data_IF_035705647001
#
_entry.id   IF_035705647001
#
_cell.length_a   1.000
_cell.length_b   1.000
_cell.length_c   1.000
_cell.angle_alpha   90.00
_cell.angle_beta   90.00
_cell.angle_gamma   90.00
#
_symmetry.space_group_name_H-M   'P 1'
#
loop_
_entity.id
_entity.type
_entity.pdbx_description
1 polymer ?
#
# COMPACT_ATOMS: atom_id res chain seq x y z
N UNK A 1 -19.14 26.16 -4.60
CA UNK A 1 -17.86 25.11 -3.99
C UNK A 1 -18.96 24.13 -3.36
N UNK A 2 -18.70 22.69 -3.72
CA UNK A 2 -18.89 21.45 -2.77
C UNK A 2 -18.44 21.72 -1.85
N UNK A 3 -19.00 21.30 -0.64
CA UNK A 3 -18.10 20.86 1.00
C UNK A 3 -17.45 20.19 0.71
N UNK A 4 -16.29 19.75 1.16
CA UNK A 4 -15.04 18.98 1.27
C UNK A 4 -15.56 17.75 1.89
N UNK A 5 -16.18 16.79 1.59
CA UNK A 5 -16.39 15.70 2.46
C UNK A 5 -15.04 14.61 3.11
N UNK A 6 -14.08 15.61 3.24
CA UNK A 6 -12.55 14.77 4.18
C UNK A 6 -12.17 16.36 4.91
N UNK A 7 -11.21 15.62 5.43
CA UNK A 7 -10.38 16.74 6.60
C UNK A 7 -8.78 16.45 6.19
N UNK A 8 -8.14 17.45 5.68
CA UNK A 8 -6.66 17.11 5.32
C UNK A 8 -6.29 16.58 6.85
N UNK A 9 -5.01 16.10 7.02
CA UNK A 9 -4.79 15.46 7.76
C UNK A 9 -2.78 15.49 7.79
N UNK A 10 -2.17 16.24 9.10
CA UNK A 10 -0.39 15.77 8.64
C UNK A 10 0.03 14.86 9.92
N UNK A 11 0.76 14.05 9.99
CA UNK A 11 1.17 13.28 10.95
C UNK A 11 2.86 13.29 10.04
N UNK A 12 3.93 13.20 11.57
CA UNK A 12 5.08 12.96 11.58
C UNK A 12 5.42 11.35 11.21
N UNK A 13 6.41 10.90 10.90
CA UNK A 13 7.28 10.05 10.61
C UNK A 13 8.26 10.14 9.81
N UNK A 14 9.16 9.27 10.53
CA UNK A 14 10.46 9.07 9.54
C UNK A 14 11.19 10.47 9.34
N UNK A 15 11.51 11.35 10.21
CA UNK A 15 12.13 12.83 10.08
C UNK A 15 11.01 13.28 9.28
N UNK A 16 9.99 13.17 8.60
CA UNK A 16 9.17 14.06 7.66
C UNK A 16 7.62 14.37 8.30
N UNK A 17 6.99 14.73 7.61
CA UNK A 17 5.68 14.93 8.18
C UNK A 17 5.11 14.61 6.81
N UNK A 18 3.77 13.48 6.53
CA UNK A 18 3.05 12.84 5.98
C UNK A 18 1.95 13.33 5.74
N UNK A 19 1.40 13.54 4.53
CA UNK A 19 -0.02 14.64 4.20
C UNK A 19 -0.98 13.43 3.68
N UNK A 20 -2.39 13.17 3.90
CA UNK A 20 -3.38 12.73 3.34
C UNK A 20 -4.97 13.43 4.02
N UNK A 21 -5.70 12.62 3.12
CA UNK A 21 -6.90 12.58 3.88
C UNK A 21 -7.62 11.87 4.48
N UNK A 22 -8.53 12.27 5.42
CA UNK A 22 -9.37 11.46 6.52
C UNK A 22 -10.69 11.73 6.12
N UNK A 23 -11.39 10.48 5.32
CA UNK A 23 -12.82 10.51 5.44
C UNK A 23 -13.45 9.98 6.41
N UNK A 24 -14.54 10.62 7.26
CA UNK A 24 -15.23 10.46 8.47
C UNK A 24 -16.60 9.84 8.19
N UNK A 25 -16.57 8.67 8.78
CA UNK A 25 -17.94 7.73 9.11
C UNK A 25 -18.50 8.85 10.13
N UNK A 26 -19.86 8.89 10.00
CA UNK A 26 -21.11 9.34 10.84
C UNK A 26 -20.55 8.61 12.84
N UNK A 27 -20.71 7.30 12.38
CA UNK A 27 -20.52 6.40 13.38
C UNK A 27 -18.64 5.93 13.64
N UNK A 28 -18.57 6.88 15.05
CA UNK A 28 -17.39 6.82 15.66
C UNK A 28 -16.59 5.60 15.69
N UNK A 29 -17.00 4.21 16.10
CA UNK A 29 -16.91 2.89 16.37
C UNK A 29 -16.87 1.98 14.63
N UNK A 30 -17.07 2.83 13.28
CA UNK A 30 -17.14 2.19 12.28
C UNK A 30 -15.40 1.85 11.91
N UNK A 31 -15.39 0.49 11.33
CA UNK A 31 -13.51 0.05 10.76
C UNK A 31 -12.90 1.74 10.36
N UNK A 32 -11.80 1.81 10.70
CA UNK A 32 -10.81 2.57 10.15
C UNK A 32 -9.96 1.53 9.19
N UNK A 33 -10.09 2.46 8.35
CA UNK A 33 -9.06 1.40 6.41
C UNK A 33 -7.84 2.38 6.92
N UNK A 34 -6.73 2.36 6.97
CA UNK A 34 -5.69 2.81 6.46
C UNK A 34 -4.75 2.54 4.84
N UNK A 35 -4.85 3.37 4.17
CA UNK A 35 -4.94 3.56 2.55
C UNK A 35 -3.31 4.40 2.23
N UNK A 36 -2.45 3.15 1.52
CA UNK A 36 -1.48 3.98 0.60
C UNK A 36 -1.30 3.32 -0.29
N UNK A 37 -0.40 4.43 -1.36
CA UNK A 37 -0.33 3.88 -2.66
C UNK A 37 0.62 3.26 -3.16
N UNK A 38 0.81 2.51 -4.16
CA UNK A 38 2.01 1.72 -4.46
C UNK A 38 3.29 1.94 -5.40
N UNK A 39 4.01 1.16 -5.97
CA UNK A 39 5.41 1.99 -6.52
C UNK A 39 5.44 3.40 -7.34
N UNK A 40 5.81 4.44 -6.53
CA UNK A 40 6.35 5.38 -7.23
C UNK A 40 4.72 6.24 -7.26
N UNK A 41 3.49 5.47 -7.09
CA UNK A 41 2.13 6.68 -7.40
C UNK A 41 1.93 7.64 -6.34
N UNK A 42 0.92 8.52 -6.43
CA UNK A 42 0.89 9.37 -5.29
C UNK A 42 -1.07 9.13 -5.15
N UNK A 43 -1.31 9.35 -4.04
CA UNK A 43 -2.82 9.23 -3.62
C UNK A 43 -3.93 9.95 -4.73
N UNK A 44 -3.04 11.17 -5.79
CA UNK A 44 -3.96 11.97 -6.38
C UNK A 44 -4.29 10.82 -7.57
N UNK A 45 -3.37 9.63 -8.17
CA UNK A 45 -3.22 8.70 -9.29
C UNK A 45 -4.29 7.84 -8.58
N UNK A 46 -5.61 8.23 -8.41
CA UNK A 46 -6.90 7.06 -8.39
C UNK A 46 -7.36 6.94 -7.19
N UNK A 47 -6.38 6.97 -6.49
CA UNK A 47 -6.16 6.23 -4.98
C UNK A 47 -7.52 7.23 -3.64
N UNK A 48 -7.27 8.84 -4.26
CA UNK A 48 -8.27 9.69 -3.41
C UNK A 48 -9.86 9.21 -3.90
N UNK A 49 -9.71 8.90 -4.76
CA UNK A 49 -11.43 8.30 -6.15
C UNK A 49 -11.61 6.98 -5.29
N UNK A 50 -10.80 6.11 -5.16
CA UNK A 50 -10.89 5.17 -4.37
C UNK A 50 -11.39 4.76 -2.79
N UNK A 51 -10.95 5.57 -1.80
CA UNK A 51 -11.15 5.74 -0.53
C UNK A 51 -12.41 6.88 -0.61
N UNK A 52 -12.48 7.72 -1.30
CA UNK A 52 -14.17 8.07 -1.73
C UNK A 52 -15.19 7.27 -1.74
N UNK A 53 -15.18 6.20 -2.78
CA UNK A 53 -15.99 5.27 -2.89
C UNK A 53 -16.15 4.12 -1.53
N UNK A 54 -15.48 4.05 -0.86
CA UNK A 54 -15.32 2.99 0.37
C UNK A 54 -15.95 3.95 1.68
N UNK A 55 -15.14 5.03 1.54
CA UNK A 55 -16.11 6.39 2.70
C UNK A 55 -17.41 6.53 2.80
N UNK A 56 -18.03 6.55 1.06
CA UNK A 56 -19.60 6.07 1.42
C UNK A 56 -20.68 5.27 2.44
N UNK A 57 -19.78 4.07 2.41
CA UNK A 57 -19.99 2.72 3.15
C UNK A 57 -20.43 3.18 4.72
N UNK A 58 -19.90 3.50 4.73
CA UNK A 58 -19.97 4.60 6.47
C UNK A 58 -18.62 3.84 7.21
N UNK A 59 -17.16 3.73 6.27
CA UNK A 59 -15.73 3.68 7.17
C UNK A 59 -15.51 4.74 6.90
N UNK A 60 -14.33 5.08 7.88
CA UNK A 60 -13.10 5.70 8.29
C UNK A 60 -12.20 5.52 7.27
N UNK A 61 -11.95 5.82 6.61
CA UNK A 61 -10.80 5.96 5.49
C UNK A 61 -9.94 7.03 6.09
N UNK A 62 -8.24 6.62 6.27
CA UNK A 62 -7.52 7.39 6.19
C UNK A 62 -6.07 7.06 4.69
N UNK A 63 -6.57 7.66 3.87
CA UNK A 63 -5.41 7.74 2.57
C UNK A 63 -4.41 8.96 2.65
N UNK A 64 -3.25 8.42 2.55
CA UNK A 64 -1.83 9.63 2.78
C UNK A 64 -1.12 8.86 1.22
N UNK A 65 -0.19 10.21 1.35
CA UNK A 65 1.10 9.94 0.21
C UNK A 65 2.10 9.42 1.19
N UNK A 66 3.06 8.27 0.65
CA UNK A 66 4.39 7.97 1.56
C UNK A 66 5.23 8.76 1.49
N UNK A 67 6.16 8.65 2.57
CA UNK A 67 7.82 9.69 2.54
C UNK A 67 8.02 9.98 1.57
N UNK A 68 8.55 10.86 0.65
CA UNK A 68 9.21 11.50 -0.17
C UNK A 68 7.58 11.96 -1.53
N UNK A 69 6.92 11.69 -1.60
CA UNK A 69 5.62 11.30 -2.68
C UNK A 69 4.67 12.03 -2.51
N UNK A 70 3.96 12.70 -3.82
CA UNK A 70 2.85 13.46 -4.05
C UNK A 70 3.14 14.71 -2.51
N UNK A 71 2.17 14.62 -1.88
CA UNK A 71 2.11 16.32 -0.92
C UNK A 71 2.70 15.93 0.32
N UNK A 72 3.38 14.35 0.84
CA UNK A 72 4.34 14.28 2.09
C UNK A 72 5.42 14.54 1.49
N UNK A 73 5.90 15.33 2.72
CA UNK A 73 7.25 15.98 2.85
C UNK A 73 8.35 14.68 2.91
N UNK A 74 9.67 15.21 2.88
CA UNK A 74 10.92 14.23 2.78
C UNK A 74 11.75 14.49 1.73
N UNK A 75 13.00 13.94 2.08
CA UNK A 75 14.09 14.08 0.76
C UNK A 75 15.12 13.26 1.01
N UNK A 76 15.94 12.72 -0.71
CA UNK A 76 15.70 12.98 -1.86
C UNK A 76 14.02 13.16 -2.40
N UNK A 77 13.47 13.43 -2.83
CA UNK A 77 12.07 13.64 -4.09
C UNK A 77 12.00 12.55 -4.53
N UNK A 78 10.62 11.76 -4.33
CA UNK A 78 10.75 10.18 -5.41
C UNK A 78 11.74 9.50 -4.98
N UNK A 79 12.01 9.24 -3.54
CA UNK A 79 13.39 7.92 -3.45
C UNK A 79 12.24 6.73 -2.45
N UNK A 80 11.96 5.93 -3.18
CA UNK A 80 11.46 4.53 -2.60
C UNK A 80 12.13 3.90 -1.34
N UNK A 81 11.75 4.20 -0.42
CA UNK A 81 12.15 3.22 0.84
C UNK A 81 11.08 2.86 1.49
N UNK A 82 11.04 1.03 0.94
CA UNK A 82 9.99 0.42 1.70
C UNK A 82 9.82 0.58 3.50
N UNK A 83 11.38 0.71 3.91
CA UNK A 83 11.15 0.29 5.48
C UNK A 83 10.79 1.75 6.26
N UNK A 84 10.83 2.84 5.54
CA UNK A 84 10.43 3.92 5.91
C UNK A 84 8.42 4.24 5.15
N UNK A 85 8.29 3.33 4.35
CA UNK A 85 6.89 3.36 3.88
C UNK A 85 6.18 2.43 4.40
N UNK A 86 6.12 1.56 5.07
CA UNK A 86 5.78 0.39 6.38
C UNK A 86 5.75 1.00 7.55
N UNK A 87 6.98 1.73 8.12
CA UNK A 87 6.71 2.85 9.28
C UNK A 87 5.66 4.03 9.31
N UNK A 88 5.64 4.36 8.36
CA UNK A 88 4.51 5.62 7.79
C UNK A 88 3.40 5.25 7.60
N UNK A 89 2.77 3.18 7.87
CA UNK A 89 1.27 3.12 7.84
C UNK A 89 1.16 3.05 9.49
N UNK A 90 2.25 2.59 10.06
CA UNK A 90 1.68 2.84 11.72
C UNK A 90 2.35 4.01 12.22
N UNK A 91 2.41 5.10 11.89
CA UNK A 91 2.60 6.40 12.26
C UNK A 91 1.36 7.07 11.60
N UNK A 92 0.62 6.47 10.88
CA UNK A 92 -0.81 7.11 10.33
C UNK A 92 -1.74 6.44 11.22
N UNK A 93 -1.49 4.98 11.60
CA UNK A 93 -2.70 4.47 12.01
C UNK A 93 -2.07 4.96 13.97
N UNK A 94 -1.50 5.37 14.48
CA UNK A 94 -1.15 6.54 15.70
C UNK A 94 -1.55 7.73 15.57
N UNK A 95 -1.59 8.60 14.63
CA UNK A 95 -1.98 9.82 13.99
C UNK A 95 -3.76 10.00 13.89
N UNK A 96 -4.26 8.92 13.49
CA UNK A 96 -5.66 8.36 13.35
C UNK A 96 -6.27 8.63 14.92
N UNK A 97 -5.91 7.59 15.77
CA UNK A 97 -6.32 6.74 17.20
C UNK A 97 -6.31 8.06 18.27
N UNK A 98 -5.18 9.09 17.69
CA UNK A 98 -4.88 10.55 18.61
C UNK A 98 -5.98 11.41 18.45
N UNK A 99 -6.56 10.69 17.47
CA UNK A 99 -8.12 11.99 16.92
C UNK A 99 -9.49 11.72 17.99
N UNK A 100 -10.12 12.62 18.90
CA UNK A 100 -10.43 12.40 20.22
C UNK A 100 -11.88 11.48 19.76
N UNK A 101 -12.56 11.85 18.81
CA UNK A 101 -13.30 11.41 17.91
C UNK A 101 -13.45 9.67 17.34
N UNK A 102 -12.33 9.04 16.96
CA UNK A 102 -11.98 8.09 16.55
C UNK A 102 -12.22 6.73 17.49
N UNK A 103 -12.67 5.97 17.88
CA UNK A 103 -13.17 4.89 18.79
C UNK A 103 -13.56 3.70 17.96
N UNK A 104 -12.76 3.50 16.65
CA UNK A 104 -12.72 2.15 16.07
C UNK A 104 -11.94 1.05 17.00
N UNK A 105 -12.10 -0.17 16.70
CA UNK A 105 -11.07 -0.99 17.27
C UNK A 105 -11.17 -1.86 16.31
N UNK A 106 -11.48 -1.59 14.88
CA UNK A 106 -11.41 -2.60 13.88
C UNK A 106 -10.44 -1.19 12.86
N UNK A 107 -9.12 -1.89 12.82
CA UNK A 107 -8.11 -0.82 12.36
C UNK A 107 -7.83 -2.42 11.32
N UNK A 108 -7.88 -1.72 9.74
CA UNK A 108 -7.87 -2.37 8.51
C UNK A 108 -7.06 -1.58 7.57
N UNK A 109 -5.63 -2.57 7.51
CA UNK A 109 -4.66 -1.65 6.16
C UNK A 109 -4.88 -2.27 4.96
N UNK A 110 -4.85 -1.24 3.88
CA UNK A 110 -5.03 -1.29 2.76
C UNK A 110 -3.91 -1.14 1.55
N UNK A 111 -3.35 -1.63 0.68
CA UNK A 111 -2.22 -1.78 0.07
C UNK A 111 -2.52 -2.16 -1.44
N UNK A 112 -1.94 -1.34 -2.23
CA UNK A 112 -2.00 -2.05 -3.84
C UNK A 112 -0.65 -2.28 -4.22
N UNK A 113 -0.52 -3.06 -5.03
CA UNK A 113 0.58 -3.53 -5.85
C UNK A 113 2.04 -3.51 -4.20
N UNK A 114 3.35 -3.04 -4.73
CA UNK A 114 3.97 -2.94 -3.40
C UNK A 114 3.83 -2.35 -1.92
N UNK A 115 2.97 -1.84 -2.05
CA UNK A 115 2.04 -1.93 -0.81
C UNK A 115 0.87 -2.61 -0.16
N UNK A 116 0.55 -3.42 -1.50
CA UNK A 116 -0.50 -4.70 -1.11
C UNK A 116 0.55 -5.70 -0.26
N UNK A 117 1.94 -5.79 -0.52
CA UNK A 117 3.00 -6.61 -0.26
C UNK A 117 3.64 -6.15 1.56
N UNK A 118 3.29 -4.44 1.46
CA UNK A 118 3.70 -4.04 2.68
C UNK A 118 2.82 -4.23 3.61
N UNK A 119 1.90 -4.46 3.51
CA UNK A 119 0.87 -4.15 4.43
C UNK A 119 0.80 -5.71 5.65
N UNK A 120 1.19 -6.78 4.75
CA UNK A 120 1.73 -7.95 5.30
C UNK A 120 2.70 -8.00 6.62
N UNK A 121 3.54 -6.94 6.28
CA UNK A 121 4.36 -6.38 7.68
C UNK A 121 3.77 -5.30 8.62
N UNK A 122 3.03 -4.66 7.89
CA UNK A 122 2.11 -3.72 9.30
C UNK A 122 1.64 -4.59 9.91
N UNK A 123 0.40 -5.54 9.43
CA UNK A 123 -0.20 -6.42 10.13
C UNK A 123 0.40 -7.56 11.01
N UNK A 124 1.81 -7.87 10.56
CA UNK A 124 2.22 -8.74 11.59
C UNK A 124 3.39 -8.27 12.73
N UNK A 125 3.44 -6.93 12.45
CA UNK A 125 4.49 -6.24 13.22
C UNK A 125 3.57 -4.55 14.17
N UNK A 126 2.51 -4.41 13.82
CA UNK A 126 1.47 -3.91 14.86
C UNK A 126 0.09 -4.28 15.12
N UNK A 127 0.67 -4.64 16.65
CA UNK A 127 -0.96 -5.78 16.71
C UNK A 127 -1.96 -4.65 16.92
N UNK A 128 -2.15 -4.20 16.41
CA UNK A 128 -3.20 -2.55 16.47
C UNK A 128 -4.03 -3.05 15.22
N UNK A 129 -3.85 -3.84 14.33
CA UNK A 129 -3.93 -4.14 12.89
C UNK A 129 -4.78 -5.04 13.42
N UNK A 130 -5.87 -5.28 12.51
CA UNK A 130 -7.26 -6.15 13.32
C UNK A 130 -7.35 -7.22 11.69
N UNK A 131 -7.51 -6.39 10.52
CA UNK A 131 -6.92 -6.68 9.03
C UNK A 131 -6.40 -6.71 7.93
N UNK A 132 -6.47 -7.57 6.61
CA UNK A 132 -4.94 -6.73 5.88
C UNK A 132 -6.42 -6.83 4.38
N UNK A 133 -6.12 -6.11 4.06
CA UNK A 133 -6.48 -5.60 2.13
C UNK A 133 -5.53 -5.41 1.14
N UNK A 134 -5.12 -6.79 0.50
CA UNK A 134 -4.11 -6.67 -0.34
C UNK A 134 -4.40 -6.55 -1.83
N UNK A 135 -4.38 -5.57 -2.74
CA UNK A 135 -4.75 -5.71 -3.66
C UNK A 135 -3.38 -5.93 -4.96
N UNK A 136 -3.33 -6.83 -5.81
CA UNK A 136 -2.47 -7.12 -6.70
C UNK A 136 -0.97 -7.16 -5.80
N UNK A 137 -0.77 -7.76 -5.01
CA UNK A 137 0.42 -7.65 -4.25
C UNK A 137 1.49 -8.39 -5.01
N UNK A 138 2.40 -7.41 -4.72
CA UNK A 138 4.16 -7.90 -5.15
C UNK A 138 4.61 -8.51 -4.08
N UNK A 139 4.07 -9.96 -4.58
CA UNK A 139 4.54 -11.01 -3.66
C UNK A 139 6.01 -11.46 -3.76
N UNK A 140 6.95 -10.77 -4.73
CA UNK A 140 8.23 -11.28 -5.37
C UNK A 140 8.02 -11.81 -6.54
N UNK A 141 9.28 -11.87 -7.35
CA UNK A 141 9.55 -12.28 -8.65
C UNK A 141 9.59 -14.25 -8.69
N UNK A 142 9.36 -14.95 -7.58
CA UNK A 142 9.27 -15.99 -7.30
C UNK A 142 8.51 -16.17 -5.96
N UNK A 143 7.89 -17.47 -5.74
CA UNK A 143 7.77 -17.64 -4.52
C UNK A 143 8.80 -17.94 -3.72
N UNK A 144 9.17 -17.53 -1.93
CA UNK A 144 10.35 -18.05 -1.11
C UNK A 144 9.46 -18.72 -0.12
N UNK A 145 9.80 -19.98 -0.06
CA UNK A 145 9.29 -20.74 1.17
C UNK A 145 10.21 -20.21 2.36
N UNK A 146 9.06 -19.78 3.35
CA UNK A 146 9.53 -19.57 4.51
C UNK A 146 10.31 -20.40 5.41
N UNK A 147 11.51 -20.21 6.06
CA UNK A 147 12.27 -21.63 6.78
C UNK A 147 11.31 -21.50 7.89
N UNK A 148 11.46 -23.04 8.44
CA UNK A 148 10.29 -23.11 9.23
C UNK A 148 10.83 -23.33 10.83
N UNK A 149 11.73 -22.70 11.04
CA UNK A 149 12.38 -22.28 12.16
C UNK A 149 12.17 -21.29 12.60
N UNK A 150 12.00 -19.79 11.49
CA UNK A 150 10.94 -18.68 11.50
C UNK A 150 12.40 -17.29 11.81
N UNK A 151 13.75 -17.94 11.36
CA UNK A 151 14.51 -17.15 11.70
C UNK A 151 14.66 -15.91 10.94
N UNK A 152 13.78 -16.17 9.70
CA UNK A 152 13.92 -15.59 8.46
C UNK A 152 12.99 -13.81 9.16
N UNK A 153 11.79 -14.82 9.35
CA UNK A 153 11.08 -13.46 10.32
C UNK A 153 11.41 -13.03 11.01
N UNK A 154 12.20 -13.55 12.43
CA UNK A 154 12.29 -12.86 13.82
C UNK A 154 13.42 -11.54 13.00
N UNK A 155 14.48 -12.28 11.95
CA UNK A 155 15.42 -10.94 11.82
C UNK A 155 14.63 -9.70 10.90
N UNK A 156 13.43 -10.04 10.51
CA UNK A 156 12.55 -8.71 9.97
C UNK A 156 11.81 -8.08 11.28
N UNK A 157 11.30 -8.96 12.16
CA UNK A 157 10.36 -8.07 13.20
C UNK A 157 12.03 -7.29 14.03
N UNK A 158 12.86 -7.80 14.28
CA UNK A 158 13.87 -7.48 15.04
C UNK A 158 14.86 -5.98 14.14
N UNK A 159 14.70 -6.08 13.11
CA UNK A 159 14.92 -4.69 12.06
C UNK A 159 13.82 -3.84 12.22
N UNK A 160 12.43 -4.21 12.30
CA UNK A 160 11.61 -3.49 12.53
C UNK A 160 11.24 -2.98 13.85
N UNK A 161 11.96 -2.93 14.45
CA UNK A 161 11.99 -2.42 16.61
C UNK A 161 13.15 -1.91 16.37
N UNK A 162 14.44 -2.31 15.89
CA UNK A 162 15.79 -1.86 16.19
C UNK A 162 16.19 -0.75 14.83
N UNK A 163 15.67 -1.06 14.05
CA UNK A 163 16.55 0.14 12.54
C UNK A 163 15.92 1.17 12.45
N UNK A 164 17.14 2.56 12.93
CA UNK A 164 17.52 3.82 12.60
C UNK A 164 16.97 4.34 11.23
N UNK A 165 15.68 4.49 10.45
CA UNK A 165 14.84 4.86 9.25
C UNK A 165 15.39 6.16 9.11
N UNK A 166 16.21 7.23 10.28
CA UNK A 166 16.91 8.50 10.22
C UNK A 166 18.03 8.66 9.09
N UNK A 167 18.84 7.43 9.81
CA UNK A 167 20.35 7.10 8.62
C UNK A 167 20.05 7.19 7.41
N UNK A 168 21.20 7.54 6.86
CA UNK A 168 21.29 7.32 5.09
C UNK A 168 21.35 5.70 4.74
N UNK A 169 20.67 5.90 3.74
CA UNK A 169 20.51 4.74 3.01
C UNK A 169 21.89 4.27 2.75
N UNK A 170 22.21 2.47 2.66
CA UNK A 170 23.10 2.04 2.56
C UNK A 170 23.66 2.19 0.95
N UNK A 171 22.48 2.19 -0.17
CA UNK A 171 22.73 2.18 -1.59
C UNK A 171 21.15 2.70 -2.35
N UNK A 172 21.58 3.33 -3.38
CA UNK A 172 20.65 3.82 -3.87
C UNK A 172 20.53 3.43 -5.83
N UNK A 173 19.20 3.46 -6.33
CA UNK A 173 19.32 2.61 -7.39
C UNK A 173 18.64 3.56 -8.30
N UNK A 174 18.83 4.67 -9.60
CA UNK A 174 17.80 5.29 -10.35
C UNK A 174 16.83 4.43 -11.31
N UNK A 175 15.57 4.75 -11.51
CA UNK A 175 14.61 3.85 -12.21
C UNK A 175 13.52 4.96 -12.64
N UNK A 176 13.36 4.44 -14.13
CA UNK A 176 11.73 4.98 -14.27
C UNK A 176 10.66 4.19 -14.05
N UNK A 177 9.89 4.72 -13.80
CA UNK A 177 8.76 3.92 -13.41
C UNK A 177 7.83 3.37 -15.06
N UNK A 178 7.82 3.82 -16.11
CA UNK A 178 7.47 3.37 -17.01
C UNK A 178 8.06 3.82 -18.39
N UNK A 179 7.90 3.48 -19.27
CA UNK A 179 9.11 4.07 -20.78
C UNK A 179 8.28 5.28 -21.03
N UNK A 180 8.61 6.27 -20.60
CA UNK A 180 8.54 7.74 -20.35
C UNK A 180 9.95 8.28 -21.03
N UNK A 181 10.16 9.30 -21.87
CA UNK A 181 11.63 9.75 -22.03
C UNK A 181 12.00 10.93 -21.09
N UNK A 182 11.62 10.57 -20.12
CA UNK A 182 12.25 11.63 -19.34
C UNK A 182 13.87 11.34 -18.86
N UNK A 183 14.17 10.72 -18.55
CA UNK A 183 15.75 10.31 -18.46
C UNK A 183 16.53 8.85 -18.92
N UNK A 184 17.75 8.53 -18.66
CA UNK A 184 18.52 7.44 -19.33
C UNK A 184 18.42 6.51 -18.08
N UNK A 185 17.70 6.84 -17.15
CA UNK A 185 17.33 5.52 -16.16
C UNK A 185 17.18 4.32 -16.43
N UNK A 186 17.40 2.59 -15.80
CA UNK A 186 16.24 1.58 -16.40
C UNK A 186 14.63 1.92 -16.43
N UNK A 187 14.21 1.23 -17.21
CA UNK A 187 13.07 0.98 -16.98
C UNK A 187 12.55 0.10 -15.92
N UNK A 188 11.21 0.19 -14.84
CA UNK A 188 11.11 -1.24 -13.84
C UNK A 188 9.99 -1.28 -14.37
N UNK A 189 8.79 -0.78 -15.08
CA UNK A 189 7.49 -1.87 -15.59
C UNK A 189 7.32 -1.20 -17.43
N UNK A 190 8.28 -1.78 -17.62
CA UNK A 190 8.60 -1.87 -19.28
C UNK A 190 7.43 -2.59 -20.15
N UNK A 191 5.97 -2.07 -20.09
CA UNK A 191 4.98 -2.65 -20.61
C UNK A 191 3.98 -1.45 -21.18
N UNK A 192 2.88 -1.57 -22.18
CA UNK A 192 2.16 -1.22 -22.39
C UNK A 192 1.42 -0.32 -21.41
N UNK A 193 0.89 -1.19 -20.47
CA UNK A 193 -0.51 -0.70 -19.55
C UNK A 193 0.21 0.00 -18.87
N UNK A 194 1.67 0.17 -17.90
CA UNK A 194 1.91 0.87 -17.15
C UNK A 194 2.21 2.32 -17.57
N UNK A 195 3.00 2.27 -19.09
CA UNK A 195 3.05 3.86 -19.63
C UNK A 195 1.75 4.75 -19.89
N UNK A 196 0.05 3.57 -20.17
CA UNK A 196 -0.41 4.16 -20.07
C UNK A 196 -1.18 4.74 -18.80
N UNK A 197 -1.60 4.26 -18.08
CA UNK A 197 -1.71 4.49 -16.54
C UNK A 197 -0.69 5.65 -16.37
N UNK A 198 0.41 5.81 -16.44
CA UNK A 198 1.55 6.98 -16.57
C UNK A 198 0.80 8.10 -16.87
N UNK A 199 0.35 8.19 -17.84
CA UNK A 199 -0.02 9.00 -19.13
C UNK A 199 -1.32 9.67 -18.32
N UNK A 200 -2.04 9.00 -18.01
CA UNK A 200 -3.53 8.85 -17.75
C UNK A 200 -3.62 9.87 -16.49
N UNK A 201 -2.94 9.36 -15.40
CA UNK A 201 -2.83 9.51 -14.15
C UNK A 201 -1.67 10.61 -13.85
N UNK A 202 0.10 9.96 -14.10
CA UNK A 202 0.82 10.06 -13.35
C UNK A 202 0.99 11.84 -14.36
N UNK A 203 0.94 11.69 -15.12
CA UNK A 203 0.72 13.51 -15.92
C UNK A 203 -0.31 14.40 -15.82
N UNK A 204 -1.01 14.12 -15.09
CA UNK A 204 -2.58 15.19 -14.62
C UNK A 204 -1.46 16.25 -13.84
N UNK A 205 -1.83 17.58 -13.72
CA UNK A 205 -1.24 18.76 -13.94
C UNK A 205 -0.61 18.45 -11.78
N UNK A 206 -2.24 17.79 -11.15
CA UNK A 206 -2.43 17.91 -9.92
C UNK A 206 -1.96 16.36 -8.99
N UNK A 207 -1.11 15.54 -9.89
CA UNK A 207 -0.46 14.26 -9.33
C UNK A 207 0.90 14.47 -8.42
N UNK A 208 1.40 15.53 -8.48
CA UNK A 208 2.75 15.56 -7.86
C UNK A 208 3.82 14.15 -7.92
N UNK A 209 3.74 13.54 -9.30
CA UNK A 209 4.23 12.56 -9.63
C UNK A 209 5.48 12.80 -10.32
N UNK A 210 5.89 11.41 -10.28
CA UNK A 210 7.40 11.77 -11.34
C UNK A 210 7.86 10.74 -11.93
N UNK A 211 8.04 10.27 -13.42
CA UNK A 211 8.28 8.99 -13.63
C UNK A 211 9.86 8.80 -13.28
N UNK A 212 10.75 9.59 -13.27
CA UNK A 212 12.19 9.25 -12.47
C UNK A 212 12.41 9.03 -11.07
N UNK A 213 12.76 8.13 -10.36
CA UNK A 213 12.23 7.66 -8.83
C UNK A 213 13.84 7.03 -8.59
N UNK A 214 14.02 6.92 -6.97
CA UNK A 214 15.12 6.50 -7.00
C UNK A 214 14.71 5.06 -5.91
N UNK A 215 15.28 3.67 -6.02
CA UNK A 215 14.90 2.75 -5.35
C UNK A 215 16.16 2.70 -4.22
N UNK A 216 15.71 3.22 -3.13
CA UNK A 216 16.99 2.99 -1.82
C UNK A 216 17.09 1.44 -1.25
N UNK A 217 18.31 1.18 -0.85
CA UNK A 217 18.57 0.23 0.19
C UNK A 217 18.84 0.50 1.48
N UNK A 218 18.42 -0.75 2.18
CA UNK A 218 18.71 -0.45 3.77
C UNK A 218 19.55 -1.67 4.45
N UNK A 219 20.70 -1.22 4.96
CA UNK A 219 21.37 -2.18 6.32
C UNK A 219 20.26 -2.49 7.30
N UNK A 220 19.74 -3.69 6.16
CA UNK A 220 18.17 -4.36 6.95
C UNK A 220 17.80 -5.32 5.84
N UNK A 221 17.64 -6.87 6.69
CA UNK A 221 16.53 -8.00 5.56
C UNK A 221 16.01 -7.31 4.84
N UNK A 222 16.19 -7.88 3.50
CA UNK A 222 15.06 -7.72 2.13
C UNK A 222 13.44 -8.07 2.47
N UNK A 223 12.96 -7.19 2.49
CA UNK A 223 11.24 -7.71 2.56
C UNK A 223 10.77 -8.16 1.83
N UNK A 224 10.41 -9.40 2.30
CA UNK A 224 9.83 -11.00 1.66
C UNK A 224 8.69 -11.37 2.37
N UNK A 225 7.26 -10.76 1.61
CA UNK A 225 6.30 -11.17 1.93
C UNK A 225 5.65 -12.29 2.35
N UNK A 226 6.32 -13.20 1.43
CA UNK A 226 5.77 -14.51 1.80
C UNK A 226 6.29 -15.44 3.77
N UNK A 227 7.61 -14.89 4.28
CA UNK A 227 7.59 -14.86 5.01
C UNK A 227 6.60 -14.54 6.34
N UNK A 228 6.40 -13.21 5.97
CA UNK A 228 5.32 -12.99 7.33
C UNK A 228 3.68 -12.87 6.51
N UNK A 229 3.48 -13.59 5.76
CA UNK A 229 2.42 -14.07 5.37
C UNK A 229 2.50 -15.48 5.57
N UNK A 230 3.20 -16.06 5.92
CA UNK A 230 3.11 -17.76 6.69
C UNK A 230 3.03 -17.09 8.36
N UNK A 231 3.33 -15.87 8.62
CA UNK A 231 2.94 -15.87 10.37
C UNK A 231 1.56 -15.09 10.72
N UNK A 232 0.90 -14.65 9.61
CA UNK A 232 0.19 -13.67 9.87
C UNK A 232 -1.31 -14.23 10.12
N UNK A 233 -1.54 -13.68 11.20
CA UNK A 233 -2.74 -14.12 12.00
C UNK A 233 -4.17 -13.37 11.85
N UNK A 234 -4.17 -12.27 10.87
CA UNK A 234 -5.40 -11.42 10.85
C UNK A 234 -6.15 -11.84 9.38
N UNK A 235 -7.58 -11.69 9.70
CA UNK A 235 -8.58 -12.00 8.73
C UNK A 235 -7.42 -11.36 6.98
N UNK A 236 -7.61 -11.71 5.83
CA UNK A 236 -6.62 -11.57 4.95
C UNK A 236 -7.45 -10.99 3.47
N UNK A 237 -7.97 -10.28 3.00
CA UNK A 237 -8.23 -10.15 1.86
C UNK A 237 -7.25 -10.04 0.51
N UNK A 238 -7.13 -10.74 -0.56
CA UNK A 238 -6.38 -10.39 -1.50
C UNK A 238 -7.55 -10.37 -2.84
N UNK A 239 -7.35 -9.29 -3.29
CA UNK A 239 -7.75 -8.79 -4.62
C UNK A 239 -6.51 -8.84 -5.91
N UNK A 240 -7.04 -9.86 -6.44
CA UNK A 240 -5.77 -10.44 -7.82
C UNK A 240 -6.18 -10.29 -8.85
N UNK A 241 -5.12 -9.67 -10.00
CA UNK A 241 -5.65 -8.92 -11.16
C UNK A 241 -5.01 -10.60 -12.16
N UNK A 242 -6.05 -11.23 -12.72
CA UNK A 242 -5.70 -12.39 -13.61
C UNK A 242 -4.92 -12.43 -14.70
N UNK A 243 -4.72 -11.30 -15.14
CA UNK A 243 -3.47 -11.24 -16.17
C UNK A 243 -2.53 -10.05 -16.19
N UNK A 244 -2.38 -10.04 -14.66
CA UNK A 244 -1.26 -9.18 -13.93
C UNK A 244 0.11 -8.77 -14.70
N UNK A 245 0.51 -8.25 -15.37
CA UNK A 245 1.97 -8.06 -16.13
C UNK A 245 2.70 -7.69 -14.96
N UNK A 246 2.93 -7.18 -14.43
CA UNK A 246 4.28 -7.28 -13.26
C UNK A 246 4.52 -8.19 -12.57
N UNK A 247 5.49 -8.36 -13.09
CA UNK A 247 6.52 -9.74 -12.60
C UNK A 247 5.89 -10.57 -11.11
N UNK A 248 6.49 -8.85 -10.17
CA UNK A 248 6.73 -9.65 -8.76
C UNK A 248 5.36 -9.54 -8.22
N UNK A 249 3.71 -9.60 -8.61
CA UNK A 249 3.04 -9.03 -8.64
C UNK A 249 2.20 -10.47 -9.41
N UNK A 250 3.07 -11.26 -10.05
CA UNK A 250 1.82 -12.68 -10.64
C UNK A 250 1.14 -13.30 -10.20
N UNK A 251 0.01 -13.49 -10.58
CA UNK A 251 -1.24 -13.90 -9.83
C UNK A 251 -0.50 -15.66 -9.09
N UNK A 252 0.29 -16.53 -9.58
CA UNK A 252 0.84 -17.98 -9.30
C UNK A 252 1.70 -17.60 -8.11
N UNK A 253 2.37 -16.48 -8.09
CA UNK A 253 3.21 -15.91 -6.28
C UNK A 253 2.39 -15.30 -5.72
N UNK A 254 1.53 -14.88 -6.09
CA UNK A 254 0.57 -13.96 -5.39
C UNK A 254 -0.24 -15.06 -4.59
N UNK A 255 -0.66 -16.23 -5.03
CA UNK A 255 -1.85 -17.52 -4.79
C UNK A 255 -0.81 -18.33 -3.33
N UNK A 256 0.76 -18.19 -4.08
CA UNK A 256 1.14 -19.14 -2.77
C UNK A 256 1.46 -18.67 -1.78
N UNK A 257 1.24 -17.31 -1.79
CA UNK A 257 2.05 -16.23 -0.59
C UNK A 257 0.42 -16.34 -0.03
N UNK A 258 -0.68 -16.37 -0.57
CA UNK A 258 -1.87 -16.07 -0.13
C UNK A 258 -2.37 -17.83 0.64
N UNK A 259 -1.94 -18.61 -0.12
CA UNK A 259 -2.29 -20.20 0.57
C UNK A 259 -1.63 -20.62 2.07
N UNK A 260 -0.21 -19.71 2.09
CA UNK A 260 0.86 -20.10 3.30
C UNK A 260 0.17 -18.84 4.50
N UNK A 261 -1.11 -18.22 4.19
CA UNK A 261 -1.42 -17.16 5.42
C UNK A 261 -2.16 -18.43 6.04
N UNK A 262 -2.09 -18.46 7.80
CA UNK A 262 -2.70 -19.73 8.61
C UNK A 262 -4.36 -19.07 8.95
N UNK A 263 -4.25 -17.57 9.02
CA UNK A 263 -5.92 -16.71 9.12
C UNK A 263 -7.10 -17.47 8.06
N UNK A 264 -8.15 -17.09 8.80
CA UNK A 264 -9.13 -16.51 7.97
C UNK A 264 -9.10 -15.91 6.45
N UNK A 265 -8.89 -16.36 5.23
CA UNK A 265 -8.86 -15.49 3.94
C UNK A 265 -9.36 -15.88 3.00
N UNK A 266 -9.50 -14.29 2.04
CA UNK A 266 -10.24 -14.23 1.03
C UNK A 266 -9.82 -13.83 -0.22
N UNK A 267 -9.84 -14.99 -1.48
CA UNK A 267 -9.54 -14.72 -2.39
C UNK A 267 -10.37 -13.96 -3.50
N UNK A 268 -10.07 -12.85 -4.35
CA UNK A 268 -10.86 -12.71 -4.90
C UNK A 268 -10.56 -12.22 -6.52
N UNK A 269 -10.11 -13.32 -8.09
CA UNK A 269 -10.16 -12.60 -9.10
C UNK A 269 -10.93 -11.77 -9.27
N UNK A 270 -10.17 -10.62 -10.47
CA UNK A 270 -10.57 -9.74 -10.81
C UNK A 270 -9.70 -9.97 -12.46
N UNK A 271 -10.75 -9.92 -13.60
CA UNK A 271 -10.41 -9.94 -15.08
C UNK A 271 -9.72 -8.62 -15.05
N UNK A 272 -8.74 -8.99 -15.78
CA UNK A 272 -7.89 -7.74 -16.46
C UNK A 272 -6.33 -7.66 -15.86
N UNK A 273 -5.55 -6.53 -16.39
CA UNK A 273 -4.27 -6.45 -15.54
C UNK A 273 -4.16 -5.54 -14.53
N UNK A 274 -2.51 -5.58 -13.99
CA UNK A 274 -2.34 -4.83 -12.77
C UNK A 274 -2.91 -3.32 -12.58
N UNK A 275 -3.21 -2.47 -13.67
CA UNK A 275 -3.52 -1.42 -13.59
C UNK A 275 -5.69 -0.67 -13.76
N UNK A 276 -6.17 -2.19 -14.12
CA UNK A 276 -7.49 -2.16 -13.82
C UNK A 276 -7.71 -1.52 -13.00
N UNK A 277 -7.54 -2.18 -11.41
CA UNK A 277 -8.49 -2.11 -10.81
C UNK A 277 -8.46 -0.14 -10.34
N UNK A 278 -7.53 0.22 -10.48
CA UNK A 278 -6.91 1.91 -10.33
C UNK A 278 -7.57 2.94 -11.21
N UNK A 279 -8.41 2.19 -12.66
CA UNK A 279 -8.97 3.23 -13.28
C UNK A 279 -10.33 3.73 -12.89
N UNK A 280 -10.37 4.60 -12.39
CA UNK A 280 -11.29 5.45 -12.05
C UNK A 280 -13.02 5.23 -12.75
N UNK A 281 -13.90 4.89 -11.89
CA UNK A 281 -15.61 4.72 -12.57
C UNK A 281 -15.17 3.11 -13.52
N UNK A 282 -14.38 2.62 -14.00
CA UNK A 282 -14.52 1.34 -14.62
C UNK A 282 -15.39 0.36 -13.82
N UNK A 283 -16.00 -0.78 -15.07
CA UNK A 283 -16.41 -1.98 -13.89
C UNK A 283 -15.86 -2.36 -12.78
N UNK A 284 -14.22 -2.68 -13.24
CA UNK A 284 -13.29 -3.47 -12.64
C UNK A 284 -13.15 -2.79 -11.38
N UNK A 285 -12.76 -1.37 -11.44
CA UNK A 285 -12.56 -0.50 -10.12
C UNK A 285 -13.72 -0.78 -9.22
N UNK A 286 -15.13 -0.83 -10.04
CA UNK A 286 -16.51 -1.35 -8.91
C UNK A 286 -16.56 -2.16 -8.24
N UNK A 287 -16.28 -3.12 -8.73
CA UNK A 287 -15.60 -4.81 -8.81
C UNK A 287 -14.85 -4.34 -7.44
N UNK A 288 -14.16 -3.76 -7.42
CA UNK A 288 -12.62 -3.89 -6.37
C UNK A 288 -13.51 -3.47 -5.11
N UNK A 289 -13.90 -1.97 -5.10
CA UNK A 289 -14.61 -1.51 -4.37
C UNK A 289 -15.52 -2.49 -3.55
N UNK A 290 -16.37 -2.82 -4.38
CA UNK A 290 -17.51 -3.95 -3.90
C UNK A 290 -16.82 -5.30 -2.91
N UNK A 291 -15.92 -5.84 -3.41
CA UNK A 291 -15.44 -6.35 -2.86
C UNK A 291 -14.37 -6.41 -1.34
N UNK A 292 -14.13 -5.17 -1.72
CA UNK A 292 -13.36 -4.23 -0.13
C UNK A 292 -14.21 -4.33 0.78
N UNK A 293 -15.79 -3.66 0.49
CA UNK A 293 -16.72 -3.51 1.06
C UNK A 293 -17.37 -4.99 2.07
N UNK A 294 -17.71 -5.43 0.76
CA UNK A 294 -18.08 -7.03 1.44
C UNK A 294 -16.83 -7.65 2.38
N UNK A 295 -15.84 -7.64 2.44
CA UNK A 295 -15.06 -8.22 3.42
C UNK A 295 -14.95 -7.00 4.87
N UNK A 296 -15.11 -6.13 4.38
CA UNK A 296 -15.20 -5.20 5.36
C UNK A 296 -16.24 -5.03 6.59
N UNK A 297 -17.42 -5.98 5.60
CA UNK A 297 -18.63 -5.85 5.98
C UNK A 297 -18.97 -7.14 6.99
N UNK A 298 -17.83 -8.41 6.45
CA UNK A 298 -17.77 -9.57 7.51
C UNK A 298 -17.15 -9.39 8.79
N UNK A 299 -16.42 -8.10 8.76
CA UNK A 299 -15.46 -7.85 9.78
C UNK A 299 -16.16 -7.41 10.97
N UNK A 300 -17.25 -6.52 11.05
CA UNK A 300 -18.35 -6.26 11.65
C UNK A 300 -19.00 -7.58 12.66
#
# INVERSE_FOLDING_TARGET
MSEKNYTEIDFASVGAKLRGRLYQSSNAKAPLVVMAHGFTATAHMSLYKFAERLAVYGNHILVYDHRNFGLSDGAPRYAVDQWAQIRGYTDAISAALNMNYLTSEEIVVWGESMSGAMVHFVAAFDDRVSAVIAHTPSCGDSYVNPEGDGRDYDALHASWEHADLTDEPVGSVPLRFADLPTSDAPVRLDFPEATQYAQAYGMRKDSMWSNDVTFVSRDAPQLTAPVVAAQLNKPTLYLVASDDEVVNASPAVARQCFDSIPAAKTWVDITGGHFGLLYEDSAIFNQAVAADQAFLDDLK
#
